data_IF_675938025060
#
_entry.id   IF_675938025060
#
_cell.length_a   1.000
_cell.length_b   1.000
_cell.length_c   1.000
_cell.angle_alpha   90.00
_cell.angle_beta   90.00
_cell.angle_gamma   90.00
#
_symmetry.space_group_name_H-M   'P 1'
#
loop_
_entity.id
_entity.type
_entity.pdbx_description
1 polymer ?
#
# COMPACT_ATOMS: atom_id res chain seq x y z
N UNK A 1 5.05 -27.92 -6.30
CA UNK A 1 3.98 -26.83 -6.86
C UNK A 1 3.81 -25.91 -7.91
N UNK A 2 3.60 -25.74 -8.84
CA UNK A 2 3.76 -24.67 -9.74
C UNK A 2 2.41 -23.63 -8.96
N UNK A 3 2.85 -22.29 -8.66
CA UNK A 3 1.88 -21.51 -7.56
C UNK A 3 0.86 -20.85 -8.98
N UNK A 4 -0.13 -20.29 -8.02
CA UNK A 4 -1.38 -19.34 -9.16
C UNK A 4 -0.46 -18.53 -9.97
N UNK A 5 -0.80 -18.64 -11.41
CA UNK A 5 -0.40 -16.91 -12.31
C UNK A 5 -1.40 -16.09 -12.28
N UNK A 6 -1.02 -14.85 -11.44
CA UNK A 6 -1.42 -13.78 -11.46
C UNK A 6 -1.12 -12.48 -11.54
N UNK A 7 -1.38 -11.51 -12.11
CA UNK A 7 -0.84 -10.04 -12.23
C UNK A 7 -1.61 -9.42 -11.86
N UNK A 8 -1.42 -7.99 -10.90
CA UNK A 8 -2.37 -6.64 -10.34
C UNK A 8 -1.46 -5.04 -11.30
N UNK A 9 -2.42 -4.00 -11.51
CA UNK A 9 -1.20 -3.65 -11.95
C UNK A 9 -2.54 -2.20 -11.52
N UNK A 10 -2.02 -0.96 -11.03
CA UNK A 10 -2.74 -0.14 -10.24
C UNK A 10 -2.38 0.64 -9.79
N UNK A 11 -2.82 1.64 -8.43
CA UNK A 11 -2.75 2.51 -8.20
C UNK A 11 -2.89 2.27 -6.52
N UNK A 12 -1.34 2.62 -6.03
CA UNK A 12 -1.09 2.24 -4.11
C UNK A 12 -0.92 3.63 -3.65
N UNK A 13 -1.52 3.78 -2.92
CA UNK A 13 -0.97 4.72 -1.90
C UNK A 13 -1.00 4.42 -0.03
N UNK A 14 -0.45 4.84 0.55
CA UNK A 14 -0.04 4.04 1.76
C UNK A 14 0.05 5.68 3.19
N UNK A 15 -0.08 5.35 4.54
CA UNK A 15 -0.19 6.18 5.80
C UNK A 15 0.46 5.48 6.23
N UNK A 16 1.60 6.44 7.17
CA UNK A 16 2.08 5.55 7.98
C UNK A 16 2.20 6.47 9.09
N UNK A 17 2.95 6.36 10.22
CA UNK A 17 3.25 7.44 11.39
C UNK A 17 4.49 7.93 11.47
N UNK A 18 5.63 7.58 10.59
CA UNK A 18 6.67 8.49 10.47
C UNK A 18 6.49 9.66 9.82
N UNK A 19 7.64 10.61 10.02
CA UNK A 19 7.52 11.90 9.37
C UNK A 19 7.60 11.61 7.92
N UNK A 20 7.93 12.70 7.37
CA UNK A 20 8.19 12.93 5.32
C UNK A 20 9.09 11.73 5.02
N UNK A 21 8.63 11.10 4.05
CA UNK A 21 10.67 10.29 3.34
C UNK A 21 10.46 9.01 4.57
N UNK A 22 9.50 8.20 4.73
CA UNK A 22 9.30 7.05 5.64
C UNK A 22 10.87 6.61 6.07
N UNK A 23 11.59 6.33 7.27
CA UNK A 23 13.24 5.53 7.27
C UNK A 23 12.81 4.40 7.19
N UNK A 24 11.57 3.72 7.12
CA UNK A 24 11.84 2.25 6.52
C UNK A 24 12.06 1.61 5.14
N UNK A 25 11.68 2.63 4.17
CA UNK A 25 12.42 2.82 2.76
C UNK A 25 13.61 2.82 2.69
N UNK A 26 14.15 3.52 3.94
CA UNK A 26 15.86 3.23 3.72
C UNK A 26 16.40 2.18 5.08
N UNK A 27 15.34 1.32 5.07
CA UNK A 27 15.72 0.02 6.49
C UNK A 27 16.20 0.62 7.96
N UNK A 28 15.72 1.59 7.75
CA UNK A 28 15.73 1.95 9.56
C UNK A 28 14.58 2.03 10.15
N UNK A 29 14.50 2.88 11.34
CA UNK A 29 13.33 2.58 12.56
C UNK A 29 12.63 3.99 12.13
N UNK A 30 11.49 3.25 12.58
CA UNK A 30 10.89 4.39 12.50
C UNK A 30 10.53 5.72 13.59
N UNK A 31 9.96 7.01 12.82
CA UNK A 31 10.70 8.20 13.71
C UNK A 31 9.83 8.18 15.07
N UNK A 32 8.97 7.27 15.49
CA UNK A 32 8.51 7.42 16.68
C UNK A 32 8.22 5.97 17.43
N UNK A 33 9.31 5.28 16.85
CA UNK A 33 9.52 4.08 17.80
C UNK A 33 8.68 3.00 17.06
N UNK A 34 7.36 3.13 16.31
CA UNK A 34 6.43 2.04 16.29
C UNK A 34 5.84 2.40 14.55
N UNK A 35 5.06 1.60 13.67
CA UNK A 35 5.12 1.97 12.89
C UNK A 35 3.36 1.39 12.60
N UNK A 36 1.93 2.69 12.61
CA UNK A 36 1.03 2.24 12.15
C UNK A 36 0.41 2.83 11.00
N UNK A 37 -0.34 2.55 10.56
CA UNK A 37 -1.18 3.23 9.32
C UNK A 37 -2.41 2.48 8.25
N UNK A 38 -2.44 2.53 7.28
CA UNK A 38 -2.80 1.93 6.25
C UNK A 38 -2.41 2.29 4.87
N UNK A 39 -2.35 0.96 4.15
CA UNK A 39 -2.18 0.78 2.75
C UNK A 39 -3.70 0.63 2.13
N UNK A 40 -3.50 0.86 1.11
CA UNK A 40 -4.54 0.95 -0.33
C UNK A 40 -3.91 1.17 -1.69
N UNK A 41 -4.35 0.02 -2.72
CA UNK A 41 -4.66 -0.34 -4.03
C UNK A 41 -5.73 0.08 -4.46
N UNK A 42 -5.95 0.43 -5.71
CA UNK A 42 -7.13 0.12 -6.41
C UNK A 42 -6.47 -1.11 -7.97
N UNK A 43 -6.89 -1.87 -8.32
CA UNK A 43 -6.76 -3.16 -9.13
C UNK A 43 -7.29 -1.90 -10.73
N UNK A 44 -6.35 -1.53 -11.60
CA UNK A 44 -6.55 -1.06 -12.25
C UNK A 44 -7.06 -1.88 -13.65
N UNK A 45 -6.05 -2.85 -13.76
CA UNK A 45 -6.66 -4.22 -14.07
C UNK A 45 -5.92 -5.35 -13.88
N UNK A 46 -6.42 -6.81 -13.27
CA UNK A 46 -5.56 -7.53 -12.32
C UNK A 46 -6.43 -9.03 -13.27
N UNK A 47 -5.90 -10.00 -13.07
CA UNK A 47 -5.96 -11.48 -12.85
C UNK A 47 -5.83 -12.32 -11.85
N UNK A 48 -6.12 -13.78 -11.79
CA UNK A 48 -5.92 -14.47 -10.35
C UNK A 48 -6.04 -16.04 -11.36
N UNK A 49 -5.56 -16.34 -12.35
CA UNK A 49 -5.70 -17.81 -12.94
C UNK A 49 -7.25 -17.03 -14.09
N UNK A 50 -7.97 -17.42 -14.00
CA UNK A 50 -9.19 -17.33 -14.59
C UNK A 50 -10.21 -16.13 -14.28
N UNK A 51 -10.14 -15.51 -12.77
CA UNK A 51 -10.45 -14.99 -12.31
C UNK A 51 -9.77 -13.27 -12.49
N UNK A 52 -11.22 -12.64 -12.81
CA UNK A 52 -11.04 -11.27 -13.30
C UNK A 52 -11.01 -10.27 -12.00
N UNK A 53 -10.11 -9.51 -11.68
CA UNK A 53 -10.14 -8.64 -10.41
C UNK A 53 -9.72 -7.18 -11.17
N UNK A 54 -10.17 -6.57 -12.07
CA UNK A 54 -10.44 -5.54 -12.88
C UNK A 54 -11.43 -4.38 -11.54
N UNK A 55 -11.22 -3.09 -11.46
CA UNK A 55 -11.45 -2.44 -10.28
C UNK A 55 -12.04 -2.43 -9.10
N UNK A 56 -11.65 -3.57 -8.54
CA UNK A 56 -11.39 -3.89 -7.31
C UNK A 56 -10.75 -2.73 -5.98
N UNK A 57 -11.09 -2.67 -5.49
CA UNK A 57 -9.80 -2.09 -3.89
C UNK A 57 -9.62 -3.32 -2.68
N UNK A 58 -8.78 -2.86 -2.42
CA UNK A 58 -7.83 -3.14 -1.35
C UNK A 58 -8.12 -2.40 -0.23
N UNK A 59 -8.09 -2.35 1.22
CA UNK A 59 -7.10 -1.68 2.11
C UNK A 59 -6.43 -2.56 3.33
N UNK A 60 -5.82 -1.89 3.70
CA UNK A 60 -4.69 -2.35 5.11
C UNK A 60 -4.71 -1.65 6.41
N UNK A 61 -5.12 -2.06 7.42
CA UNK A 61 -4.87 -0.89 8.09
C UNK A 61 -3.63 -1.99 8.84
N UNK A 62 -2.67 -1.54 9.75
CA UNK A 62 -1.69 -2.18 10.29
C UNK A 62 -1.06 -1.68 11.70
N UNK A 63 -0.42 -2.06 12.37
CA UNK A 63 0.37 -1.64 13.72
C UNK A 63 1.44 -2.66 13.42
N UNK A 64 2.71 -2.20 13.73
CA UNK A 64 4.14 -3.28 14.06
C UNK A 64 4.78 -2.02 15.36
N UNK A 65 5.09 -2.86 16.39
CA UNK A 65 5.36 -2.93 17.48
C UNK A 65 6.68 -1.65 17.44
N UNK A 66 7.70 -1.98 16.60
CA UNK A 66 9.27 -1.55 16.01
C UNK A 66 8.99 -1.34 14.03
N UNK A 67 10.21 -1.16 13.86
CA UNK A 67 10.36 -1.64 12.13
C UNK A 67 9.65 -2.55 11.84
N UNK A 68 9.17 -2.51 10.92
CA UNK A 68 8.90 -3.60 9.66
C UNK A 68 9.28 -4.40 10.17
N UNK A 69 10.30 -4.68 9.55
CA UNK A 69 11.57 -6.07 9.67
C UNK A 69 11.43 -6.52 10.71
N UNK A 70 11.12 -5.70 12.16
CA UNK A 70 11.20 -6.70 13.54
C UNK A 70 10.21 -7.72 13.39
N UNK A 71 8.83 -7.74 12.51
CA UNK A 71 7.70 -8.45 12.79
C UNK A 71 6.85 -8.12 13.77
N UNK A 72 6.18 -8.97 14.11
CA UNK A 72 4.92 -8.69 15.29
C UNK A 72 3.67 -8.19 14.14
N UNK A 73 3.47 -7.43 13.54
CA UNK A 73 2.71 -7.15 12.65
C UNK A 73 1.46 -7.60 13.06
N UNK A 74 0.36 -6.57 13.24
CA UNK A 74 -1.03 -6.72 13.49
C UNK A 74 -1.68 -6.19 11.74
N UNK A 75 -2.47 -6.73 10.91
CA UNK A 75 -3.04 -6.95 10.26
C UNK A 75 -4.35 -6.68 10.10
N UNK A 76 -5.47 -5.36 9.63
CA UNK A 76 -6.64 -5.62 9.22
C UNK A 76 -6.90 -5.79 7.79
N UNK A 77 -7.67 -6.60 7.12
CA UNK A 77 -7.69 -6.76 5.73
C UNK A 77 -9.06 -6.25 5.26
N UNK A 78 -9.16 -5.59 4.70
CA UNK A 78 -10.50 -4.48 3.92
C UNK A 78 -10.46 -5.07 2.55
N UNK A 79 -11.98 -6.19 1.82
CA UNK A 79 -12.01 -6.07 0.54
C UNK A 79 -13.33 -5.64 0.45
N UNK A 80 -13.23 -4.94 -1.26
CA UNK A 80 -14.34 -3.83 -1.93
C UNK A 80 -15.38 -5.39 -1.85
N UNK A 81 -16.73 -4.91 -1.34
CA UNK A 81 -17.73 -5.15 -1.04
C UNK A 81 -18.09 -6.10 -2.21
N UNK A 82 -18.10 -5.67 -3.23
CA UNK A 82 -18.31 -5.90 -4.60
C UNK A 82 -17.63 -7.19 -5.37
N UNK A 83 -16.53 -7.57 -4.23
CA UNK A 83 -15.85 -8.68 -4.99
C UNK A 83 -16.78 -9.78 -4.73
N UNK A 84 -16.44 -10.94 -5.55
CA UNK A 84 -17.12 -12.27 -5.86
C UNK A 84 -16.69 -13.10 -5.01
N UNK A 85 -17.10 -14.36 -4.79
CA UNK A 85 -16.50 -15.46 -3.66
C UNK A 85 -15.27 -15.72 -4.62
N UNK A 86 -15.49 -15.81 -5.93
CA UNK A 86 -14.36 -16.20 -5.87
C UNK A 86 -13.25 -15.17 -6.21
N UNK A 87 -13.17 -13.91 -6.54
CA UNK A 87 -12.18 -12.66 -6.22
C UNK A 87 -11.96 -12.50 -5.19
N UNK A 88 -12.76 -13.41 -3.89
CA UNK A 88 -12.21 -12.78 -2.60
C UNK A 88 -11.19 -14.00 -2.51
N UNK A 89 -11.31 -14.82 -2.98
CA UNK A 89 -10.94 -16.10 -2.70
C UNK A 89 -9.32 -16.07 -3.35
N UNK A 90 -9.31 -15.27 -4.33
CA UNK A 90 -7.93 -14.67 -5.63
C UNK A 90 -7.61 -14.10 -4.93
N UNK A 91 -8.35 -12.96 -4.38
CA UNK A 91 -6.82 -11.74 -3.29
C UNK A 91 -6.73 -12.32 -2.04
N UNK A 92 -7.52 -13.15 -1.45
CA UNK A 92 -6.94 -13.75 0.00
C UNK A 92 -5.63 -14.84 -0.53
N UNK A 93 -5.38 -15.54 -1.59
CA UNK A 93 -4.45 -16.22 -2.21
C UNK A 93 -3.28 -15.65 -2.68
N UNK A 94 -3.59 -14.30 -3.22
CA UNK A 94 -2.72 -13.00 -3.78
C UNK A 94 -2.17 -12.69 -2.56
N UNK A 95 -2.71 -12.54 -1.60
CA UNK A 95 -2.09 -11.53 -0.40
C UNK A 95 -1.69 -12.21 1.15
N UNK A 96 -2.14 -13.78 0.85
CA UNK A 96 -1.37 -14.51 1.88
C UNK A 96 0.09 -14.62 1.09
N UNK A 97 0.87 -14.06 0.59
CA UNK A 97 2.27 -14.81 0.08
C UNK A 97 2.32 -15.91 -0.47
N UNK A 98 1.29 -16.73 -0.70
CA UNK A 98 1.40 -18.44 -0.57
C UNK A 98 2.12 -18.41 -2.12
N UNK A 99 2.75 -19.60 -1.98
CA UNK A 99 3.38 -20.27 -3.54
C UNK A 99 4.31 -18.92 -3.99
N UNK A 100 4.59 -17.75 -3.25
CA UNK A 100 5.52 -16.74 -3.80
C UNK A 100 7.14 -16.83 -3.79
N UNK A 101 7.99 -16.35 -4.25
CA UNK A 101 9.20 -16.20 -4.02
C UNK A 101 9.62 -15.14 -2.73
N UNK A 102 10.52 -15.85 -1.84
CA UNK A 102 11.50 -15.15 -1.00
C UNK A 102 11.57 -13.96 -1.44
N UNK A 103 11.25 -12.75 -0.73
CA UNK A 103 11.75 -11.16 -1.11
C UNK A 103 10.74 -10.52 -2.00
N UNK A 104 9.43 -11.79 -2.37
CA UNK A 104 8.38 -10.69 -3.13
C UNK A 104 7.39 -9.70 -1.93
N UNK A 105 6.28 -8.77 -2.02
CA UNK A 105 5.68 -7.90 -1.29
C UNK A 105 4.82 -9.16 0.07
N UNK A 106 3.58 -9.54 -0.89
CA UNK A 106 3.21 -10.42 -0.38
C UNK A 106 3.73 -11.84 1.16
N UNK A 107 5.13 -12.27 0.23
CA UNK A 107 5.50 -13.07 0.63
C UNK A 107 6.28 -12.61 2.23
N UNK A 108 6.77 -11.45 1.59
CA UNK A 108 7.75 -10.49 2.55
C UNK A 108 6.52 -10.11 4.22
N UNK A 109 4.91 -9.34 4.13
CA UNK A 109 4.39 -9.30 5.01
C UNK A 109 3.85 -10.53 5.42
N UNK A 110 4.11 -11.92 4.81
CA UNK A 110 3.11 -12.70 4.90
C UNK A 110 4.10 -13.14 6.08
N UNK A 111 5.05 -13.14 6.25
CA UNK A 111 6.38 -13.49 7.27
C UNK A 111 6.77 -12.35 8.90
N UNK A 112 6.04 -11.12 8.43
CA UNK A 112 6.48 -10.13 9.38
C UNK A 112 4.91 -9.63 10.05
N UNK A 113 3.79 -10.19 9.63
CA UNK A 113 2.56 -9.59 10.25
C UNK A 113 2.60 -11.49 10.77
N UNK A 114 2.40 -10.92 12.15
CA UNK A 114 2.02 -12.52 13.24
C UNK A 114 0.57 -12.67 13.89
N UNK A 115 -0.12 -11.07 13.43
CA UNK A 115 -1.67 -11.74 14.10
C UNK A 115 -2.06 -10.72 12.28
N UNK A 116 -3.09 -11.44 11.48
CA UNK A 116 -3.92 -11.16 11.11
C UNK A 116 -5.66 -10.97 11.35
N UNK A 117 -6.53 -9.55 11.59
CA UNK A 117 -7.54 -9.83 11.81
C UNK A 117 -9.07 -10.58 11.09
N UNK A 118 -9.67 -11.12 11.41
CA UNK A 118 -10.84 -11.34 10.69
C UNK A 118 -11.01 -10.22 9.56
N UNK A 119 -11.26 -10.56 7.88
CA UNK A 119 -11.27 -9.78 7.02
C UNK A 119 -12.62 -8.74 7.08
N UNK A 120 -12.66 -7.99 6.61
CA UNK A 120 -13.87 -6.77 6.43
C UNK A 120 -14.52 -6.71 4.68
N UNK A 121 -15.37 -6.29 5.05
CA UNK A 121 -16.18 -6.62 3.44
C UNK A 121 -17.11 -5.56 3.72
N UNK A 122 -16.64 -4.28 2.49
CA UNK A 122 -17.00 -2.97 2.86
C UNK A 122 -16.66 -2.22 1.58
N UNK A 123 -17.98 -1.30 1.64
CA UNK A 123 -17.60 -0.31 0.62
C UNK A 123 -16.37 0.50 0.32
N UNK A 124 -15.68 0.68 -0.67
CA UNK A 124 -14.27 1.51 -0.57
C UNK A 124 -14.02 2.42 -1.35
N UNK A 125 -14.08 3.87 -0.67
CA UNK A 125 -14.04 4.62 -1.38
C UNK A 125 -12.46 5.20 -2.13
N UNK A 126 -12.25 5.39 -2.85
CA UNK A 126 -10.63 5.83 -3.46
C UNK A 126 -10.70 6.77 -4.68
N UNK A 127 -10.42 7.87 -3.87
CA UNK A 127 -9.95 8.83 -5.13
C UNK A 127 -8.24 9.01 -5.01
N UNK A 128 -7.54 9.12 -6.19
CA UNK A 128 -6.11 9.04 -6.47
C UNK A 128 -6.01 10.29 -7.63
N UNK A 129 -5.03 10.94 -7.28
CA UNK A 129 -4.02 12.14 -8.36
C UNK A 129 -2.95 11.84 -8.14
N UNK A 130 -1.97 11.39 -8.91
CA UNK A 130 -0.67 11.11 -8.75
C UNK A 130 0.16 12.61 -8.82
N UNK A 131 -0.42 13.41 -9.72
CA UNK A 131 0.46 14.47 -10.10
C UNK A 131 0.22 16.12 -9.11
N UNK A 132 -1.10 15.41 -8.84
CA UNK A 132 -1.39 16.16 -7.67
C UNK A 132 -0.98 16.07 -6.09
N UNK A 133 -0.55 15.10 -6.10
CA UNK A 133 -0.41 14.14 -4.94
C UNK A 133 -1.14 14.06 -4.02
N UNK A 134 -2.48 13.89 -4.69
CA UNK A 134 -3.68 13.62 -4.03
C UNK A 134 -4.23 12.19 -3.34
N UNK A 135 -4.90 11.91 -2.73
CA UNK A 135 -5.59 10.53 -2.46
C UNK A 135 -7.15 10.70 -1.65
N UNK A 136 -8.28 10.09 -1.23
CA UNK A 136 -8.46 9.93 -0.48
C UNK A 136 -9.37 8.63 0.01
N UNK A 137 -8.57 8.31 0.96
CA UNK A 137 -9.36 6.55 0.93
C UNK A 137 -10.47 6.96 2.24
N UNK A 138 -11.97 5.89 2.62
CA UNK A 138 -12.61 5.91 2.90
C UNK A 138 -13.19 4.56 3.30
N UNK A 139 -13.59 4.17 4.49
CA UNK A 139 -14.21 2.62 4.53
C UNK A 139 -14.85 3.16 5.72
N UNK A 140 -16.26 2.82 5.57
CA UNK A 140 -17.32 4.04 6.81
C UNK A 140 -16.88 3.06 8.12
N UNK A 141 -16.53 3.89 9.41
CA UNK A 141 -16.63 2.96 10.61
C UNK A 141 -15.53 2.74 10.94
N UNK A 142 -14.36 2.45 9.91
CA UNK A 142 -12.75 1.65 9.72
C UNK A 142 -12.06 2.78 9.82
N UNK A 143 -11.69 3.46 8.71
CA UNK A 143 -10.79 3.90 8.55
C UNK A 143 -11.25 5.30 7.47
N UNK A 144 -10.42 6.80 7.45
CA UNK A 144 -11.12 7.62 7.16
C UNK A 144 -8.82 8.28 6.32
N UNK A 145 -8.51 8.76 5.02
CA UNK A 145 -7.69 9.36 5.13
C UNK A 145 -7.16 10.25 3.48
N UNK A 146 -6.59 10.87 3.99
CA UNK A 146 -6.73 11.61 2.66
C UNK A 146 -4.76 12.71 2.34
N UNK A 147 -4.54 12.51 1.11
CA UNK A 147 -3.22 13.45 1.35
C UNK A 147 -3.21 14.63 0.37
N UNK A 148 -2.33 15.28 0.63
CA UNK A 148 -1.98 16.88 0.24
C UNK A 148 -0.77 16.82 -0.25
N UNK A 149 -0.14 17.75 -0.95
CA UNK A 149 1.22 18.50 -1.37
C UNK A 149 2.00 18.25 0.70
N UNK A 150 3.06 17.92 0.38
CA UNK A 150 3.78 18.41 1.38
C UNK A 150 4.27 20.06 0.78
N UNK A 151 4.39 20.98 1.82
CA UNK A 151 4.17 22.03 2.06
C UNK A 151 5.49 22.83 2.84
N UNK A 152 6.45 23.97 2.09
CA UNK A 152 7.74 24.27 2.55
C UNK A 152 7.35 25.23 3.92
N UNK A 153 7.58 25.04 5.00
CA UNK A 153 7.06 25.29 6.22
C UNK A 153 7.47 27.01 6.80
N UNK A 154 7.91 27.87 5.37
CA UNK A 154 8.59 29.25 5.69
C UNK A 154 7.55 30.02 4.48
N UNK A 155 7.51 28.97 3.25
CA UNK A 155 6.66 29.84 2.21
C UNK A 155 5.52 29.35 1.68
N UNK A 156 5.39 28.38 2.56
CA UNK A 156 3.69 27.44 2.01
C UNK A 156 3.92 26.98 0.58
N UNK A 157 5.13 26.96 -0.17
CA UNK A 157 5.37 26.36 -1.56
C UNK A 157 5.00 25.02 -1.08
N UNK A 158 4.77 24.23 -2.71
CA UNK A 158 4.64 23.08 -2.84
C UNK A 158 6.09 22.22 -3.21
N UNK A 159 6.34 21.41 -1.66
CA UNK A 159 7.45 20.89 -1.74
C UNK A 159 7.78 19.29 -2.12
N UNK A 160 7.85 19.02 -3.92
CA UNK A 160 7.47 18.04 -4.22
C UNK A 160 9.03 17.34 -3.85
N UNK A 161 8.77 15.63 -3.49
CA UNK A 161 9.24 15.04 -2.71
C UNK A 161 8.85 13.44 -3.52
N UNK A 162 9.90 12.74 -4.38
CA UNK A 162 10.17 11.78 -4.98
C UNK A 162 10.77 10.79 -4.03
N UNK A 163 10.80 9.29 -4.15
CA UNK A 163 11.22 8.35 -3.48
C UNK A 163 11.48 7.22 -4.50
N UNK A 164 12.90 7.19 -4.68
CA UNK A 164 13.17 6.32 -6.06
C UNK A 164 14.15 4.94 -5.26
N UNK A 165 13.62 3.64 -5.97
CA UNK A 165 13.87 2.85 -5.19
C UNK A 165 14.17 1.72 -6.19
N UNK A 166 15.26 1.81 -7.23
CA UNK A 166 15.42 0.98 -8.35
C UNK A 166 15.50 -0.66 -8.43
N UNK A 167 15.25 -1.25 -6.85
CA UNK A 167 15.42 -2.42 -6.48
C UNK A 167 13.99 -2.86 -5.37
N UNK A 168 13.42 -1.56 -5.38
CA UNK A 168 12.07 -1.62 -4.93
C UNK A 168 11.16 -2.84 -4.87
N UNK A 169 10.69 -3.42 -3.48
CA UNK A 169 9.83 -4.67 -3.67
C UNK A 169 8.53 -4.30 -3.33
N UNK A 170 8.36 -3.29 -3.34
CA UNK A 170 6.36 -2.41 -3.40
C UNK A 170 6.48 -1.29 -4.13
N UNK A 171 7.34 -0.60 -4.89
CA UNK A 171 6.94 -0.05 -5.89
C UNK A 171 8.70 0.86 -6.15
N UNK A 172 8.87 1.00 -7.35
CA UNK A 172 10.00 1.44 -7.84
C UNK A 172 10.20 3.00 -7.57
N UNK A 173 9.11 3.89 -7.70
CA UNK A 173 8.86 5.59 -7.63
C UNK A 173 7.99 5.89 -6.66
N UNK A 174 7.91 6.54 -5.97
CA UNK A 174 6.38 7.09 -5.33
C UNK A 174 6.52 8.55 -4.81
N UNK A 175 5.88 9.31 -5.47
CA UNK A 175 5.56 10.57 -4.89
C UNK A 175 5.12 10.80 -3.56
N UNK A 176 5.66 11.31 -2.80
CA UNK A 176 5.53 11.55 -1.56
C UNK A 176 4.78 12.62 -0.87
N UNK A 177 3.78 12.54 0.14
CA UNK A 177 3.07 13.39 0.66
C UNK A 177 2.67 13.80 1.68
N UNK A 178 1.97 14.71 1.86
CA UNK A 178 1.59 14.94 3.77
C UNK A 178 0.31 14.14 4.07
N UNK A 179 0.23 13.33 4.73
CA UNK A 179 -0.64 12.43 5.01
C UNK A 179 -1.71 13.01 6.16
N UNK A 180 -2.84 12.21 6.07
CA UNK A 180 -3.64 12.35 7.28
C UNK A 180 -4.36 11.49 7.37
N UNK A 181 -4.93 10.61 8.28
CA UNK A 181 -5.54 9.09 8.59
C UNK A 181 -5.96 9.22 9.86
N UNK A 182 -7.34 8.59 9.65
CA UNK A 182 -7.81 7.78 11.15
C UNK A 182 -7.97 6.67 11.16
N UNK A 183 -7.96 5.75 11.94
CA UNK A 183 -8.27 4.42 12.22
C UNK A 183 -9.05 4.40 13.31
N UNK A 184 -10.37 4.08 12.79
CA UNK A 184 -11.36 3.76 13.90
C UNK A 184 -11.75 2.79 14.28
N UNK A 185 -11.80 1.41 13.30
CA UNK A 185 -11.70 0.20 13.41
C UNK A 185 -11.16 -0.60 14.27
N UNK A 186 -10.62 -1.54 14.60
CA UNK A 186 -9.71 -2.49 14.78
C UNK A 186 -8.50 -2.05 15.57
N UNK A 187 -8.00 -1.41 14.43
CA UNK A 187 -6.35 -1.12 14.79
C UNK A 187 -6.44 0.75 14.60
N UNK A 188 -6.70 1.29 15.78
CA UNK A 188 -6.65 2.48 16.46
C UNK A 188 -5.29 3.97 15.86
N UNK A 189 -5.85 4.84 14.84
CA UNK A 189 -4.23 5.36 14.95
C UNK A 189 -5.20 6.95 14.83
N UNK A 190 -4.34 8.07 14.67
CA UNK A 190 -4.52 9.46 14.31
C UNK A 190 -3.60 10.23 13.77
N UNK A 191 -3.41 10.17 12.50
CA UNK A 191 -2.30 10.96 12.06
C UNK A 191 -2.34 12.04 11.15
N UNK A 192 -1.66 12.86 11.34
CA UNK A 192 -1.85 14.67 10.90
C UNK A 192 -0.73 14.85 10.76
N UNK A 193 -0.66 15.19 8.99
CA UNK A 193 0.47 16.01 8.38
C UNK A 193 1.72 14.28 8.73
N UNK A 194 1.59 13.22 8.44
CA UNK A 194 3.00 12.27 8.18
C UNK A 194 2.85 11.79 7.26
N UNK A 195 3.94 10.82 6.87
CA UNK A 195 4.22 10.28 5.51
C UNK A 195 3.25 9.63 4.77
N UNK A 196 2.97 9.91 3.67
CA UNK A 196 2.09 9.12 2.98
C UNK A 196 2.95 9.29 1.29
N UNK A 197 2.83 8.20 0.23
CA UNK A 197 3.15 7.81 -1.11
C UNK A 197 2.08 7.50 -1.74
N UNK A 198 2.74 7.90 -2.89
CA UNK A 198 1.40 7.53 -4.14
C UNK A 198 2.58 6.90 -4.86
N UNK A 199 2.07 5.90 -5.62
CA UNK A 199 2.63 5.01 -7.12
C UNK A 199 1.91 4.36 -7.60
N UNK A 200 2.70 4.35 -8.98
CA UNK A 200 1.96 3.24 -9.97
C UNK A 200 2.64 2.00 -9.33
N UNK A 201 1.49 1.08 -9.43
CA UNK A 201 2.56 -0.33 -9.21
C UNK A 201 1.85 -1.60 -10.31
N UNK A 202 2.90 -2.72 -10.44
CA UNK A 202 2.29 -3.61 -10.87
C UNK A 202 3.42 -5.18 -10.42
N UNK A 203 2.38 -6.12 -10.47
CA UNK A 203 2.82 -6.66 -9.34
C UNK A 203 2.59 -8.34 -9.39
N UNK A 204 2.93 -9.10 -10.05
CA UNK A 204 2.50 -10.79 -10.08
C UNK A 204 3.50 -11.49 -9.27
N UNK A 205 3.17 -12.83 -9.03
CA UNK A 205 3.65 -14.08 -8.75
C UNK A 205 5.31 -13.71 -8.26
N UNK A 206 6.10 -13.26 -9.05
CA UNK A 206 7.32 -13.50 -9.01
C UNK A 206 7.87 -11.74 -8.79
N UNK A 207 7.12 -10.73 -7.88
CA UNK A 207 7.04 -9.61 -7.51
C UNK A 207 6.57 -8.23 -8.17
N UNK A 208 7.30 -7.30 -8.68
CA UNK A 208 7.36 -6.47 -9.75
C UNK A 208 7.70 -7.01 -11.05
N UNK A 209 6.76 -6.04 -11.83
CA UNK A 209 6.20 -6.80 -13.10
C UNK A 209 7.47 -6.37 -14.05
N UNK A 210 7.62 -5.03 -13.57
CA UNK A 210 8.60 -4.15 -14.39
C UNK A 210 10.37 -4.20 -13.65
N UNK A 211 11.12 -3.71 -14.73
CA UNK A 211 12.84 -3.53 -13.91
C UNK A 211 12.29 -2.02 -13.74
N UNK A 212 13.42 -1.53 -12.93
CA UNK A 212 13.35 0.00 -12.84
C UNK A 212 13.25 0.45 -14.30
N UNK A 213 14.20 0.18 -14.96
CA UNK A 213 14.09 0.97 -16.92
C UNK A 213 13.06 1.07 -17.32
N UNK A 214 12.39 -0.45 -17.86
CA UNK A 214 11.16 -0.49 -18.03
C UNK A 214 10.18 0.03 -17.46
N UNK A 215 9.56 0.14 -15.69
CA UNK A 215 9.31 1.35 -14.89
C UNK A 215 9.43 2.74 -15.28
N UNK A 216 10.36 3.32 -15.69
CA UNK A 216 10.55 4.85 -16.21
C UNK A 216 10.60 4.93 -17.63
N UNK A 217 10.32 4.05 -18.39
CA UNK A 217 9.99 3.92 -20.26
C UNK A 217 8.34 3.93 -19.95
N UNK A 218 7.39 3.24 -19.05
CA UNK A 218 6.44 2.88 -18.85
C UNK A 218 5.32 4.70 -18.44
N UNK A 219 5.93 4.48 -17.18
CA UNK A 219 5.60 5.65 -16.08
C UNK A 219 6.78 6.78 -15.70
N UNK A 220 7.94 6.66 -16.00
CA UNK A 220 8.87 7.97 -15.34
C UNK A 220 8.22 9.17 -15.88
N UNK A 221 8.55 10.16 -15.26
CA UNK A 221 8.15 11.41 -14.96
C UNK A 221 9.31 12.16 -15.26
N UNK A 222 9.12 13.08 -16.11
CA UNK A 222 10.74 14.19 -16.15
C UNK A 222 10.80 14.99 -15.01
#
# INVERSE_FOLDING_TARGET
MTGKNWQIEGRYVEYCSCDHGCPCESMADPTYGDCTGLVAFRIDKGYCEEVQLDDLAVVGTFYFPRAIHHGQGVFQPILDERATEAQRNALFYILSGEDQPVGTMFQIFSVIIETIKDPLFAKIEFEWDLDKRRARIGVADVVRAHSEPIRNPVTDEEHRMITVLPKGWVFHEAENASGFAKGLGTIKFDLNRRHSSLAYVAWNQNGLVHTYDEYKQKFGRP
#
